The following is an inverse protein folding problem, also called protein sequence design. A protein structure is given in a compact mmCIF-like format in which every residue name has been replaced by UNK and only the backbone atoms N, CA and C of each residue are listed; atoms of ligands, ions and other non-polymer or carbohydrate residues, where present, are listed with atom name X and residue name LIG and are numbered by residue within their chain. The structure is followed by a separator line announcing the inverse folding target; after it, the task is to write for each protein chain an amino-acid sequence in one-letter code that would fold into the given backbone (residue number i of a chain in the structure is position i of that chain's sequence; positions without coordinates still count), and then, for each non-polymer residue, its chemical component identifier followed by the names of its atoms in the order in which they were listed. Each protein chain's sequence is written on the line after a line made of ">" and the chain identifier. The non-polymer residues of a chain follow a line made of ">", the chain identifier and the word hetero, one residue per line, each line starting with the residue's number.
data_IF_889911838807
#
_entry.id   IF_889911838807
#
_cell.length_a   1.000
_cell.length_b   1.000
_cell.length_c   1.000
_cell.angle_alpha   90.00
_cell.angle_beta   90.00
_cell.angle_gamma   90.00
#
_symmetry.space_group_name_H-M   'P 1'
#
loop_
_entity.id
_entity.type
_entity.pdbx_description
1 polymer ?
#
# COMPACT_ATOMS: atom_id res chain seq x y z
N UNK A 1 -2.44 -19.20 18.52
CA UNK A 1 -0.75 -19.54 19.56
C UNK A 1 0.32 -19.42 18.89
N UNK A 2 1.68 -17.85 19.08
CA UNK A 2 2.73 -18.32 18.53
C UNK A 2 3.39 -17.40 19.14
N UNK A 3 4.59 -18.56 19.65
CA UNK A 3 5.22 -18.45 20.96
C UNK A 3 6.57 -17.98 20.01
N UNK A 4 6.56 -16.17 20.97
CA UNK A 4 8.12 -15.78 20.79
C UNK A 4 8.60 -15.91 22.22
N UNK A 5 9.42 -16.87 22.72
CA UNK A 5 10.32 -17.44 23.61
C UNK A 5 11.70 -16.95 22.99
N UNK A 6 12.09 -16.00 22.72
CA UNK A 6 13.84 -16.19 23.64
C UNK A 6 14.10 -15.78 24.73
N UNK A 7 14.81 -16.56 25.09
CA UNK A 7 15.54 -16.43 26.63
C UNK A 7 16.22 -15.45 26.58
N UNK A 8 16.06 -14.41 27.19
CA UNK A 8 16.97 -12.95 27.67
C UNK A 8 16.51 -11.54 28.12
N UNK A 9 15.40 -11.95 27.77
CA UNK A 9 14.72 -10.12 27.38
C UNK A 9 13.65 -9.37 28.05
N UNK A 10 13.70 -10.45 29.30
CA UNK A 10 12.16 -10.22 30.36
C UNK A 10 12.03 -8.92 31.21
N UNK A 11 13.64 -8.40 31.27
CA UNK A 11 13.78 -7.42 31.85
C UNK A 11 13.84 -5.87 31.89
N UNK A 12 12.90 -5.71 30.17
CA UNK A 12 13.07 -4.82 29.73
C UNK A 12 11.59 -4.26 28.76
N UNK A 13 11.04 -5.04 29.37
CA UNK A 13 9.52 -4.90 28.87
C UNK A 13 8.36 -5.80 29.55
N UNK A 14 7.32 -4.99 29.97
CA UNK A 14 6.15 -5.90 30.66
C UNK A 14 5.40 -6.38 29.22
N UNK A 15 4.88 -7.61 29.02
CA UNK A 15 3.75 -8.28 28.27
C UNK A 15 2.55 -7.95 29.41
N UNK A 16 1.49 -7.48 28.61
CA UNK A 16 0.46 -7.52 29.08
C UNK A 16 -0.62 -8.49 28.03
N UNK A 17 -1.32 -9.48 27.97
CA UNK A 17 -1.90 -10.36 27.65
C UNK A 17 -3.18 -9.67 27.79
N UNK A 18 -3.79 -8.81 26.37
CA UNK A 18 -5.17 -8.20 26.33
C UNK A 18 -6.45 -9.58 25.30
N UNK A 19 -7.33 -9.99 26.31
CA UNK A 19 -7.93 -10.64 25.44
C UNK A 19 -8.74 -10.11 25.39
N UNK A 20 -9.11 -10.19 23.44
CA UNK A 20 -9.58 -9.47 22.44
C UNK A 20 -11.42 -9.51 22.83
N UNK A 21 -11.80 -10.74 23.42
CA UNK A 21 -12.92 -11.55 23.39
C UNK A 21 -13.65 -11.17 25.08
N UNK A 22 -12.83 -10.32 25.85
CA UNK A 22 -13.46 -9.62 26.99
C UNK A 22 -14.63 -9.38 26.71
N UNK A 23 -15.16 -9.05 28.23
CA UNK A 23 -16.63 -7.87 28.03
C UNK A 23 -16.00 -6.61 27.99
N UNK A 24 -14.96 -6.00 28.96
CA UNK A 24 -14.26 -4.99 28.95
C UNK A 24 -13.75 -4.37 27.15
N UNK A 25 -13.40 -5.74 26.74
CA UNK A 25 -13.17 -4.85 25.00
C UNK A 25 -14.83 -4.96 24.06
N UNK A 26 -15.34 -5.83 24.20
CA UNK A 26 -16.83 -5.70 24.22
C UNK A 26 -17.95 -4.40 24.14
N UNK A 27 -17.56 -3.74 25.85
CA UNK A 27 -17.99 -2.48 26.12
C UNK A 27 -17.47 -1.80 25.61
N UNK A 28 -16.20 -1.48 25.32
CA UNK A 28 -15.50 -0.63 24.85
C UNK A 28 -15.85 -0.22 23.10
N UNK A 29 -15.86 -1.43 22.25
CA UNK A 29 -15.95 -0.73 21.12
C UNK A 29 -17.70 -0.76 20.84
N UNK A 30 -18.43 -1.08 22.21
CA UNK A 30 -20.44 -0.94 21.89
C UNK A 30 -19.90 0.49 21.90
N UNK A 31 -18.95 1.43 23.09
CA UNK A 31 -18.88 2.80 23.63
C UNK A 31 -18.41 3.49 21.60
N UNK A 32 -17.49 2.87 21.33
CA UNK A 32 -16.84 3.39 20.35
C UNK A 32 -17.75 3.70 19.12
N UNK A 33 -18.64 2.41 18.93
CA UNK A 33 -19.37 2.19 17.68
C UNK A 33 -20.59 3.50 17.47
N UNK A 34 -21.20 3.07 18.75
CA UNK A 34 -22.18 4.71 19.40
C UNK A 34 -21.32 5.46 19.38
N UNK A 35 -20.51 6.01 19.81
CA UNK A 35 -19.95 7.61 19.23
C UNK A 35 -19.41 7.68 17.92
N UNK A 36 -19.10 6.90 16.92
CA UNK A 36 -18.39 7.29 15.67
C UNK A 36 -19.96 7.45 14.59
N UNK A 37 -20.43 6.17 14.84
CA UNK A 37 -21.59 6.26 13.95
C UNK A 37 -22.36 7.24 14.50
N UNK A 38 -22.77 8.20 15.58
CA UNK A 38 -23.39 8.96 15.94
C UNK A 38 -22.72 10.49 15.43
N UNK A 39 -21.62 10.51 14.54
CA UNK A 39 -21.16 12.07 14.48
C UNK A 39 -21.49 11.95 12.61
N UNK A 40 -21.84 10.69 12.21
CA UNK A 40 -22.75 10.48 11.11
C UNK A 40 -23.82 11.28 10.90
N UNK A 41 -24.06 11.42 11.64
CA UNK A 41 -25.42 11.77 11.64
C UNK A 41 -26.01 13.38 11.19
N UNK A 42 -25.05 14.25 11.73
CA UNK A 42 -24.71 15.59 11.31
C UNK A 42 -24.41 15.62 9.86
N UNK A 43 -23.25 14.71 9.67
CA UNK A 43 -22.35 14.81 8.12
C UNK A 43 -23.60 14.47 6.93
N UNK A 44 -24.40 13.43 7.57
CA UNK A 44 -24.90 12.90 5.91
C UNK A 44 -26.86 13.05 6.16
N UNK A 45 -27.37 14.00 5.06
CA UNK A 45 -28.68 15.08 5.16
C UNK A 45 -29.80 13.14 5.56
N UNK A 46 -29.46 12.29 4.76
CA UNK A 46 -30.39 10.76 4.71
C UNK A 46 -30.58 10.25 6.09
N UNK A 47 -29.68 10.84 6.84
CA UNK A 47 -30.02 10.40 8.46
C UNK A 47 -30.40 11.79 9.46
N UNK A 48 -30.92 12.56 8.47
CA UNK A 48 -31.58 13.82 9.65
C UNK A 48 -32.91 13.54 10.19
N UNK A 49 -33.35 12.35 9.38
CA UNK A 49 -34.66 12.46 9.34
C UNK A 49 -35.01 10.83 10.69
N UNK A 50 -33.79 10.47 10.68
CA UNK A 50 -33.93 9.21 11.35
C UNK A 50 -33.94 9.49 13.21
N UNK A 51 -34.88 8.75 14.02
CA UNK A 51 -34.92 9.70 15.26
C UNK A 51 -33.72 8.70 16.33
N UNK A 52 -32.86 7.68 16.03
CA UNK A 52 -32.07 7.23 16.07
C UNK A 52 -31.56 6.61 15.22
N UNK A 53 -30.06 7.15 15.06
CA UNK A 53 -29.01 6.34 14.05
C UNK A 53 -27.62 5.45 15.00
N UNK A 54 -27.41 4.20 14.23
CA UNK A 54 -28.35 3.33 13.15
C UNK A 54 -29.51 2.97 14.57
N UNK A 55 -30.41 2.07 13.71
CA UNK A 55 -31.55 1.39 14.61
C UNK A 55 -31.01 0.69 15.61
N UNK A 56 -31.86 0.73 16.72
CA UNK A 56 -30.90 -0.24 17.62
C UNK A 56 -30.68 -1.60 17.15
N UNK A 57 -32.03 -2.67 16.81
CA UNK A 57 -31.40 -3.83 15.84
C UNK A 57 -30.48 -3.97 15.27
N UNK A 58 -30.39 -2.81 14.67
CA UNK A 58 -28.85 -2.82 13.43
C UNK A 58 -27.66 -2.79 14.40
N UNK A 59 -27.97 -1.94 15.41
CA UNK A 59 -26.60 -1.35 16.57
C UNK A 59 -26.29 -2.44 17.09
N UNK A 60 -27.03 -3.38 17.59
CA UNK A 60 -26.60 -4.85 18.55
C UNK A 60 -26.06 -5.04 17.77
N UNK A 61 -26.57 -5.79 16.04
CA UNK A 61 -26.42 -6.85 15.28
C UNK A 61 -24.64 -6.54 14.91
N UNK A 62 -24.40 -5.16 14.49
CA UNK A 62 -22.97 -4.61 14.07
C UNK A 62 -22.38 -4.89 15.48
N UNK A 63 -22.66 -4.77 16.48
CA UNK A 63 -21.79 -4.82 17.96
C UNK A 63 -21.54 -6.17 17.99
N UNK A 64 -22.59 -7.44 18.29
CA UNK A 64 -22.35 -8.56 18.06
C UNK A 64 -21.51 -9.04 17.39
N UNK A 65 -21.55 -8.66 15.80
CA UNK A 65 -20.36 -8.87 14.66
C UNK A 65 -18.91 -8.67 14.82
N UNK A 66 -18.55 -7.17 15.28
CA UNK A 66 -17.55 -7.08 15.93
C UNK A 66 -16.88 -7.55 17.10
N UNK A 67 -17.77 -8.23 18.18
CA UNK A 67 -17.27 -9.12 19.56
C UNK A 67 -15.99 -8.70 19.95
N UNK A 68 -16.31 -7.55 20.03
CA UNK A 68 -14.38 -6.87 21.19
C UNK A 68 -13.43 -6.68 19.67
N UNK A 69 -13.45 -6.61 18.64
CA UNK A 69 -12.71 -6.95 17.56
C UNK A 69 -12.57 -4.85 17.11
N UNK A 70 -11.52 -4.54 17.27
CA UNK A 70 -11.52 -2.54 17.33
C UNK A 70 -11.36 -2.63 15.79
N UNK A 71 -10.54 -3.26 15.34
CA UNK A 71 -10.40 -3.53 14.16
C UNK A 71 -11.36 -3.67 12.84
N UNK A 72 -12.54 -4.48 13.45
CA UNK A 72 -13.29 -4.91 12.99
C UNK A 72 -14.77 -3.10 13.00
N UNK A 73 -14.38 -3.07 14.44
CA UNK A 73 -15.78 -1.80 14.63
C UNK A 73 -15.16 -0.78 13.34
N UNK A 74 -13.86 -0.36 13.61
CA UNK A 74 -13.16 0.78 13.10
C UNK A 74 -13.00 0.58 11.55
N UNK A 75 -12.83 -0.27 11.06
CA UNK A 75 -13.09 -0.78 9.23
C UNK A 75 -14.60 -1.06 9.40
N UNK A 76 -15.43 -1.09 9.66
CA UNK A 76 -16.80 -0.91 9.71
C UNK A 76 -17.56 0.57 9.55
N UNK A 77 -17.09 0.94 10.65
CA UNK A 77 -17.72 2.63 10.76
C UNK A 77 -16.51 3.11 9.70
N UNK A 78 -15.71 2.94 9.04
CA UNK A 78 -14.94 3.82 7.81
C UNK A 78 -15.63 3.60 6.75
N UNK A 79 -15.96 1.96 6.48
CA UNK A 79 -16.86 1.63 5.41
C UNK A 79 -18.28 1.67 5.24
N UNK A 80 -19.15 2.62 6.54
CA UNK A 80 -20.17 3.40 6.87
C UNK A 80 -19.75 4.72 6.38
N UNK A 81 -18.99 5.59 6.75
CA UNK A 81 -18.69 6.51 6.49
C UNK A 81 -17.78 6.88 5.23
N UNK A 82 -18.28 6.73 4.27
CA UNK A 82 -18.10 6.56 2.32
C UNK A 82 -18.19 7.73 1.86
N UNK A 83 -17.59 8.94 2.19
CA UNK A 83 -17.74 10.34 1.57
C UNK A 83 -18.75 10.00 -0.41
N UNK A 84 -17.88 9.36 -1.11
CA UNK A 84 -18.26 9.27 -2.60
C UNK A 84 -19.48 8.20 -2.42
N UNK A 85 -19.56 7.12 -1.87
CA UNK A 85 -20.67 6.33 -1.65
C UNK A 85 -22.11 7.21 -1.42
N UNK A 86 -21.95 8.09 -0.30
CA UNK A 86 -22.41 9.51 0.05
C UNK A 86 -24.16 8.55 0.69
N UNK A 87 -24.11 7.41 1.42
CA UNK A 87 -25.53 6.77 1.76
C UNK A 87 -24.88 5.81 2.78
N UNK A 88 -24.73 6.29 3.95
CA UNK A 88 -24.52 5.29 5.12
C UNK A 88 -25.19 4.19 5.44
N UNK A 89 -26.92 4.86 4.93
CA UNK A 89 -27.60 3.71 5.53
C UNK A 89 -27.33 1.95 4.36
N UNK A 90 -27.60 2.28 2.90
CA UNK A 90 -26.79 0.93 2.06
C UNK A 90 -25.76 0.63 2.94
N UNK A 91 -24.57 1.41 3.06
CA UNK A 91 -23.37 0.88 3.87
C UNK A 91 -23.30 0.40 4.82
N UNK A 92 -24.59 0.49 5.60
CA UNK A 92 -24.08 -0.56 6.99
C UNK A 92 -25.41 -1.66 6.61
N UNK A 93 -26.30 -1.46 5.61
CA UNK A 93 -27.23 -2.62 5.14
C UNK A 93 -25.77 -3.92 5.09
N UNK A 94 -25.19 -3.12 4.02
CA UNK A 94 -24.25 -4.16 3.58
C UNK A 94 -22.69 -4.74 4.41
N UNK A 95 -22.62 -4.16 5.21
CA UNK A 95 -22.22 -4.70 6.64
C UNK A 95 -22.90 -5.85 7.26
N UNK A 96 -24.04 -5.38 7.70
CA UNK A 96 -24.69 -5.98 8.14
C UNK A 96 -25.31 -8.03 7.42
N UNK A 97 -25.25 -7.51 6.34
CA UNK A 97 -25.53 -8.46 5.60
C UNK A 97 -24.56 -9.41 5.15
N UNK A 98 -22.83 -8.89 5.46
CA UNK A 98 -21.86 -9.06 5.57
C UNK A 98 -21.81 -10.05 7.16
N UNK A 99 -22.41 -10.00 8.14
CA UNK A 99 -22.17 -10.20 9.43
C UNK A 99 -23.37 -11.40 9.20
N UNK A 100 -24.50 -11.00 8.89
CA UNK A 100 -25.02 -12.33 8.46
C UNK A 100 -24.71 -13.72 7.95
N UNK A 101 -23.80 -13.16 7.01
CA UNK A 101 -22.72 -14.46 5.82
C UNK A 101 -22.09 -15.10 6.98
N UNK A 102 -21.60 -14.21 7.30
CA UNK A 102 -20.14 -14.64 8.85
C UNK A 102 -20.84 -15.56 9.90
N UNK A 103 -22.34 -15.05 10.18
CA UNK A 103 -22.74 -15.98 11.87
C UNK A 103 -22.95 -17.41 11.20
N UNK A 104 -24.19 -17.16 9.82
CA UNK A 104 -24.50 -18.43 9.12
C UNK A 104 -23.82 -19.67 8.59
N UNK A 105 -22.76 -19.35 8.70
CA UNK A 105 -21.68 -20.39 8.18
C UNK A 105 -21.14 -21.48 9.28
N UNK A 106 -21.67 -22.74 9.44
CA UNK A 106 -21.30 -23.68 10.47
C UNK A 106 -20.22 -23.06 11.21
N UNK A 107 -20.38 -23.26 12.33
CA UNK A 107 -19.34 -22.89 13.94
C UNK A 107 -18.10 -23.99 13.45
N UNK A 108 -17.19 -24.01 12.42
CA UNK A 108 -16.44 -25.16 12.97
C UNK A 108 -15.42 -24.61 14.09
N UNK A 109 -15.04 -25.33 15.21
CA UNK A 109 -14.93 -25.12 16.29
C UNK A 109 -12.72 -24.80 15.94
N UNK A 110 -12.55 -24.79 14.83
CA UNK A 110 -11.04 -24.62 14.61
C UNK A 110 -11.13 -22.83 13.84
N UNK A 111 -12.15 -22.13 13.59
CA UNK A 111 -11.98 -21.01 13.45
C UNK A 111 -10.88 -19.78 14.08
N UNK A 112 -9.98 -19.47 13.25
CA UNK A 112 -9.34 -18.23 13.62
C UNK A 112 -9.74 -17.17 14.16
N UNK A 113 -9.19 -16.73 15.28
CA UNK A 113 -9.90 -15.67 15.64
C UNK A 113 -10.16 -14.31 15.18
N UNK A 114 -9.63 -14.16 14.39
CA UNK A 114 -9.44 -12.90 13.62
C UNK A 114 -10.87 -13.39 12.16
N UNK A 115 -11.77 -14.32 11.61
CA UNK A 115 -12.48 -15.00 11.08
C UNK A 115 -13.73 -14.08 10.95
N UNK A 116 -14.01 -13.14 11.49
CA UNK A 116 -15.14 -12.08 11.41
C UNK A 116 -14.42 -10.97 10.74
N UNK A 117 -13.33 -10.44 11.10
CA UNK A 117 -12.65 -9.81 10.53
C UNK A 117 -12.11 -10.08 8.83
N UNK A 118 -11.36 -10.95 9.09
CA UNK A 118 -10.96 -11.70 7.64
C UNK A 118 -11.75 -11.81 6.62
N UNK A 119 -13.17 -12.03 7.42
CA UNK A 119 -14.42 -12.27 5.96
C UNK A 119 -15.27 -10.58 6.00
N UNK A 120 -15.02 -9.53 6.48
CA UNK A 120 -14.96 -8.43 6.84
C UNK A 120 -14.22 -7.92 5.37
N UNK A 121 -13.04 -8.08 5.77
CA UNK A 121 -11.83 -7.41 4.71
C UNK A 121 -11.85 -8.60 3.39
N UNK A 122 -12.49 -9.94 3.29
CA UNK A 122 -12.96 -10.62 2.13
C UNK A 122 -14.28 -9.90 1.60
N UNK A 123 -15.36 -9.34 1.97
CA UNK A 123 -16.24 -8.80 1.64
C UNK A 123 -15.54 -6.95 0.58
N UNK A 124 -15.02 -6.73 1.40
CA UNK A 124 -14.49 -5.22 1.12
C UNK A 124 -13.69 -5.55 0.04
N UNK A 125 -12.43 -6.74 0.03
CA UNK A 125 -12.09 -7.02 -1.32
C UNK A 125 -12.78 -7.26 -2.39
N UNK A 126 -14.15 -8.01 -2.34
CA UNK A 126 -14.98 -8.48 -3.49
C UNK A 126 -15.50 -7.84 -4.29
N UNK A 127 -15.49 -6.76 -3.85
CA UNK A 127 -16.38 -5.11 -4.27
C UNK A 127 -15.23 -4.81 -4.92
N UNK A 128 -14.29 -4.65 -5.44
CA UNK A 128 -12.96 -4.56 -6.39
C UNK A 128 -13.56 -4.85 -7.68
N UNK A 129 -14.20 -3.57 -8.96
CA UNK A 129 -14.18 -4.32 -10.36
C UNK A 129 -13.37 -5.27 -10.84
N UNK A 130 -13.92 -6.56 -11.29
CA UNK A 130 -12.56 -7.15 -12.03
C UNK A 130 -11.52 -6.85 -12.63
N UNK A 131 -11.75 -5.57 -13.57
CA UNK A 131 -10.65 -4.84 -14.30
C UNK A 131 -10.12 -3.83 -13.78
N UNK A 132 -10.59 -3.50 -12.97
CA UNK A 132 -9.69 -2.96 -11.76
C UNK A 132 -8.86 -3.21 -10.64
N UNK A 133 -9.02 -4.88 -10.28
CA UNK A 133 -8.46 -5.74 -9.54
C UNK A 133 -6.75 -5.88 -9.71
N UNK A 134 -6.36 -6.16 -11.41
CA UNK A 134 -5.18 -6.47 -11.17
C UNK A 134 -4.02 -5.05 -11.09
N UNK A 135 -4.72 -3.47 -10.94
CA UNK A 135 -3.66 -2.27 -10.46
C UNK A 135 -4.45 -1.91 -9.32
N UNK A 136 -5.27 -2.37 -8.47
CA UNK A 136 -4.98 -2.89 -6.70
C UNK A 136 -4.32 -3.80 -6.41
N UNK A 137 -4.13 -4.76 -7.37
CA UNK A 137 -3.00 -6.06 -6.93
C UNK A 137 -1.56 -5.44 -6.92
N UNK A 138 -1.19 -4.55 -7.65
CA UNK A 138 -0.16 -4.11 -8.20
C UNK A 138 0.16 -2.99 -6.97
N UNK A 139 -0.77 -1.92 -6.88
CA UNK A 139 -0.33 -1.01 -5.60
C UNK A 139 -0.44 -1.89 -4.36
N UNK A 140 -1.17 -2.61 -3.84
CA UNK A 140 -1.18 -3.27 -2.64
C UNK A 140 -0.05 -4.30 -2.37
N UNK A 141 0.59 -4.50 -3.14
CA UNK A 141 1.68 -5.17 -3.75
C UNK A 141 3.04 -4.21 -3.44
N UNK A 142 2.80 -3.19 -3.85
CA UNK A 142 4.04 -2.15 -3.98
C UNK A 142 3.84 -1.42 -2.89
N UNK A 143 3.29 -1.61 -2.03
CA UNK A 143 2.58 -0.58 -0.91
C UNK A 143 3.69 -1.50 0.00
N UNK A 144 4.14 -3.29 0.22
CA UNK A 144 4.52 -3.21 1.34
C UNK A 144 5.79 -3.63 0.75
N UNK A 145 6.38 -3.37 -0.58
CA UNK A 145 7.65 -3.23 -1.25
C UNK A 145 8.43 -2.00 -0.88
N UNK A 146 7.75 -1.18 -0.88
CA UNK A 146 8.20 0.50 -0.98
C UNK A 146 7.33 0.96 0.00
N UNK A 147 7.73 1.01 1.59
CA UNK A 147 6.73 1.55 2.31
C UNK A 147 7.28 2.97 2.86
N UNK A 148 8.49 3.38 1.91
CA UNK A 148 8.30 4.62 2.23
C UNK A 148 8.29 5.90 1.08
N UNK A 149 8.04 5.33 0.28
CA UNK A 149 7.15 6.29 -0.76
C UNK A 149 6.12 6.59 -0.34
N UNK A 150 6.44 7.88 -0.95
CA UNK A 150 4.68 8.71 -1.09
C UNK A 150 3.20 7.86 -2.16
N UNK A 151 2.64 8.42 -1.85
CA UNK A 151 1.79 8.12 -2.92
C UNK A 151 2.16 8.08 -4.49
N UNK A 152 2.17 9.18 -4.50
CA UNK A 152 2.52 9.64 -6.35
C UNK A 152 3.92 9.26 -6.72
N UNK A 153 4.71 9.13 -5.41
CA UNK A 153 6.10 8.47 -6.02
C UNK A 153 5.94 6.93 -6.08
N UNK A 154 5.29 6.28 -5.38
CA UNK A 154 4.74 4.92 -5.85
C UNK A 154 3.77 4.86 -7.15
N UNK A 155 2.99 5.41 -7.19
CA UNK A 155 2.43 5.53 -8.41
C UNK A 155 3.55 5.64 -9.62
N UNK A 156 4.22 6.54 -9.83
CA UNK A 156 5.31 6.91 -10.75
C UNK A 156 6.38 5.48 -10.91
N UNK A 157 6.56 4.44 -9.77
CA UNK A 157 7.60 3.76 -9.78
C UNK A 157 6.75 2.60 -11.11
N UNK A 158 5.14 2.14 -10.29
CA UNK A 158 4.66 0.95 -11.09
C UNK A 158 4.43 1.92 -12.55
N UNK A 159 4.50 3.07 -12.83
CA UNK A 159 3.74 3.64 -14.00
C UNK A 159 2.43 3.83 -14.09
N UNK A 160 1.48 4.13 -13.43
CA UNK A 160 0.30 4.11 -13.22
C UNK A 160 -0.30 5.80 -13.23
N UNK A 161 -0.88 5.97 -13.92
CA UNK A 161 -1.54 7.59 -13.44
C UNK A 161 -2.55 7.51 -12.14
N UNK A 162 -1.94 8.89 -11.35
CA UNK A 162 -2.81 9.35 -10.50
C UNK A 162 -4.16 9.05 -10.32
N UNK A 163 -4.99 9.41 -11.48
CA UNK A 163 -6.85 9.17 -11.43
C UNK A 163 -7.02 7.78 -11.70
N UNK A 164 -6.16 6.59 -12.42
CA UNK A 164 -6.16 5.54 -12.65
C UNK A 164 -5.84 4.76 -10.99
N UNK A 165 -4.51 4.99 -10.21
CA UNK A 165 -4.46 4.53 -8.85
C UNK A 165 -5.47 4.53 -7.76
N UNK A 166 -5.92 6.13 -8.26
CA UNK A 166 -7.18 6.52 -7.03
C UNK A 166 -8.25 5.61 -7.04
N UNK A 167 -8.60 4.76 -8.64
CA UNK A 167 -9.57 4.23 -8.76
C UNK A 167 -9.42 3.09 -8.45
N UNK A 168 -8.44 2.73 -8.20
CA UNK A 168 -7.78 1.57 -7.73
C UNK A 168 -7.93 0.84 -6.65
N UNK A 169 -7.47 2.45 -5.87
CA UNK A 169 -7.96 1.97 -4.25
C UNK A 169 -9.20 2.10 -3.76
N UNK A 170 -10.07 3.23 -4.74
CA UNK A 170 -11.10 4.01 -4.07
C UNK A 170 -12.07 2.89 -3.33
N UNK A 171 -12.28 1.84 -3.60
CA UNK A 171 -13.50 1.09 -2.61
C UNK A 171 -12.80 0.28 -1.35
N UNK A 172 -11.41 1.04 -1.01
CA UNK A 172 -9.97 0.23 0.10
C UNK A 172 -10.35 1.65 1.20
N UNK A 173 -10.61 2.71 1.26
CA UNK A 173 -11.07 3.68 2.13
C UNK A 173 -11.07 2.91 3.70
N UNK A 174 -11.66 1.93 3.82
CA UNK A 174 -12.05 1.40 4.77
C UNK A 174 -11.02 0.45 5.63
N UNK A 175 -10.34 0.67 4.96
CA UNK A 175 -8.59 -0.44 4.68
C UNK A 175 -7.31 0.17 4.90
N UNK A 176 -7.51 1.51 4.05
CA UNK A 176 -6.36 2.16 3.99
C UNK A 176 -6.54 3.62 3.88
N UNK A 177 -5.78 4.22 4.79
CA UNK A 177 -5.36 5.70 4.52
C UNK A 177 -4.47 6.18 3.33
N UNK A 178 -5.65 6.57 2.71
CA UNK A 178 -5.95 6.92 1.02
C UNK A 178 -5.62 8.91 1.58
N UNK A 179 -3.83 9.34 0.66
CA UNK A 179 -3.75 10.63 0.63
C UNK A 179 -4.81 11.16 -0.06
N UNK A 180 -5.15 12.56 0.42
CA UNK A 180 -6.13 13.58 -0.47
C UNK A 180 -4.97 14.16 -1.74
N UNK A 181 -5.55 14.17 -2.75
CA UNK A 181 -4.61 14.66 -4.11
C UNK A 181 -3.79 16.12 -4.13
N UNK A 182 -4.09 17.02 -2.90
CA UNK A 182 -3.70 18.31 -2.56
C UNK A 182 -2.18 17.71 -1.96
N UNK A 183 -2.04 17.04 -1.26
CA UNK A 183 -1.11 16.39 -0.46
C UNK A 183 -0.47 14.96 -0.67
N UNK A 184 -1.18 14.19 -2.01
CA UNK A 184 -0.42 13.23 -2.56
C UNK A 184 1.19 13.36 -3.05
N UNK A 185 2.16 14.30 -2.91
CA UNK A 185 3.69 14.12 -3.08
C UNK A 185 4.27 13.91 -1.60
N UNK A 186 3.85 14.61 -0.97
CA UNK A 186 4.12 14.43 0.59
C UNK A 186 3.89 12.95 1.69
N UNK A 187 2.47 12.87 1.51
CA UNK A 187 1.58 11.85 2.44
C UNK A 187 1.69 10.21 1.46
N UNK A 188 1.83 9.43 2.34
CA UNK A 188 1.61 7.88 1.94
C UNK A 188 0.93 7.28 1.97
N UNK A 189 0.03 6.39 1.27
CA UNK A 189 -1.40 5.54 1.76
C UNK A 189 -0.62 4.59 2.45
N UNK A 190 -1.24 4.24 3.65
CA UNK A 190 -0.79 3.23 4.23
C UNK A 190 -2.16 2.35 4.81
N UNK A 191 -1.47 0.88 5.07
CA UNK A 191 -2.96 0.21 5.30
C UNK A 191 -3.15 0.67 7.42
N UNK A 192 -4.36 0.63 7.50
CA UNK A 192 -5.07 1.36 8.67
C UNK A 192 -4.25 0.12 9.90
N UNK A 193 -4.73 -1.47 9.77
CA UNK A 193 -5.05 -2.37 10.55
C UNK A 193 -3.79 -3.20 10.33
N UNK A 194 -2.73 -3.74 11.06
CA UNK A 194 -2.23 -4.60 10.97
C UNK A 194 -2.93 -6.11 10.56
N UNK A 195 -3.82 -6.40 11.11
CA UNK A 195 -4.53 -7.59 10.63
C UNK A 195 -4.99 -7.73 9.22
N UNK A 196 -4.96 -6.44 8.86
CA UNK A 196 -5.38 -6.69 7.16
C UNK A 196 -4.22 -6.93 5.73
N UNK A 197 -2.60 -5.97 6.67
CA UNK A 197 -1.47 -6.38 6.01
C UNK A 197 -1.40 -8.29 6.18
N UNK A 198 -1.58 -8.71 7.38
CA UNK A 198 -1.55 -10.35 7.72
C UNK A 198 -2.52 -10.94 6.47
N UNK A 199 -3.95 -10.24 6.61
CA UNK A 199 -4.70 -11.22 5.84
C UNK A 199 -4.31 -11.13 4.25
N UNK A 200 -4.02 -9.81 3.69
CA UNK A 200 -3.28 -10.15 2.55
C UNK A 200 -2.57 -10.77 2.42
N UNK A 201 -1.81 -11.39 3.30
CA UNK A 201 -0.19 -11.84 3.25
C UNK A 201 -0.53 -13.61 3.04
N UNK A 202 -1.45 -13.90 3.69
CA UNK A 202 -1.72 -15.24 3.66
C UNK A 202 -2.96 -15.34 2.64
N UNK A 203 -2.46 -16.11 1.86
CA UNK A 203 -3.23 -16.60 0.32
C UNK A 203 -4.13 -18.00 1.30
N UNK A 204 -4.63 -18.58 1.97
CA UNK A 204 -5.48 -19.38 2.60
C UNK A 204 -6.99 -18.46 3.42
N UNK A 205 -6.29 -16.83 3.49
CA UNK A 205 -7.04 -16.29 4.18
C UNK A 205 -8.17 -15.11 3.13
N UNK A 206 -6.91 -13.94 2.36
CA UNK A 206 -7.32 -13.83 0.90
C UNK A 206 -8.08 -13.90 -0.25
N UNK A 207 -6.96 -15.32 -0.14
CA UNK A 207 -6.99 -15.33 -1.85
C UNK A 207 -6.51 -14.65 -2.86
N UNK A 208 -6.02 -13.65 -2.61
CA UNK A 208 -5.43 -12.31 -3.58
C UNK A 208 -4.56 -12.88 -4.18
N UNK A 209 -3.02 -13.44 -3.72
CA UNK A 209 -1.70 -13.52 -3.94
C UNK A 209 -1.26 -14.81 -3.82
N UNK A 210 -1.86 -16.28 -4.99
CA UNK A 210 -1.68 -17.30 -5.05
C UNK A 210 0.00 -17.20 -4.92
N UNK A 211 0.91 -16.55 -5.64
CA UNK A 211 2.51 -16.12 -5.79
C UNK A 211 2.84 -15.07 -5.47
N UNK A 212 2.68 -14.70 -4.14
CA UNK A 212 3.52 -13.19 -3.91
C UNK A 212 4.55 -12.85 -4.54
N UNK A 213 5.80 -13.91 -4.01
CA UNK A 213 6.86 -13.47 -4.25
C UNK A 213 7.14 -13.21 -5.72
N UNK A 214 6.63 -14.83 -6.84
CA UNK A 214 6.94 -14.18 -8.13
C UNK A 214 6.21 -12.66 -8.79
N UNK A 215 5.17 -12.84 -7.92
CA UNK A 215 4.37 -11.03 -8.45
C UNK A 215 4.89 -10.02 -8.23
N UNK A 216 5.47 -10.02 -6.85
CA UNK A 216 6.76 -8.63 -6.75
C UNK A 216 7.83 -8.82 -7.58
N UNK A 217 8.58 -9.88 -7.91
CA UNK A 217 9.32 -9.89 -8.87
C UNK A 217 8.91 -9.20 -10.19
N UNK A 218 7.73 -9.93 -10.77
CA UNK A 218 7.73 -9.39 -12.02
C UNK A 218 7.17 -7.71 -12.00
N UNK A 219 6.61 -7.01 -11.26
CA UNK A 219 6.50 -6.20 -10.57
C UNK A 219 7.72 -5.53 -10.88
N UNK A 220 8.66 -5.75 -10.20
CA UNK A 220 9.79 -4.88 -9.86
C UNK A 220 10.96 -5.09 -11.44
N UNK A 221 10.83 -6.14 -11.69
CA UNK A 221 11.32 -6.65 -13.27
C UNK A 221 10.68 -5.27 -13.75
N UNK A 222 9.37 -5.65 -14.27
CA UNK A 222 8.81 -3.92 -15.16
C UNK A 222 8.96 -3.07 -15.18
N UNK A 223 9.19 -2.60 -13.88
CA UNK A 223 9.30 -1.28 -13.40
C UNK A 223 11.19 -0.76 -13.63
N UNK A 224 11.85 -1.58 -13.12
CA UNK A 224 13.01 -1.56 -13.52
C UNK A 224 13.56 -1.26 -14.90
N UNK A 225 12.56 -2.24 -15.75
CA UNK A 225 13.17 -2.20 -16.78
C UNK A 225 12.47 -0.88 -18.25
N UNK A 226 11.21 -0.17 -17.70
CA UNK A 226 10.56 0.97 -18.09
C UNK A 226 11.58 2.13 -17.46
N UNK A 227 12.14 1.96 -16.54
CA UNK A 227 12.90 3.65 -15.98
C UNK A 227 14.17 3.34 -17.10
N UNK A 228 14.64 2.19 -17.18
CA UNK A 228 16.03 1.97 -18.18
C UNK A 228 15.91 2.14 -19.33
N UNK A 229 14.66 1.27 -20.04
CA UNK A 229 14.30 2.26 -21.36
C UNK A 229 14.22 3.57 -21.42
N UNK A 230 13.40 4.45 -20.28
CA UNK A 230 13.29 6.02 -20.34
C UNK A 230 14.59 6.66 -20.23
N UNK A 231 15.75 6.00 -19.38
CA UNK A 231 17.09 6.79 -19.64
C UNK A 231 17.52 6.37 -20.48
N UNK A 232 17.49 5.24 -21.17
CA UNK A 232 18.20 5.08 -22.51
C UNK A 232 18.06 5.85 -23.64
N UNK A 233 16.77 6.29 -23.91
CA UNK A 233 16.31 6.39 -24.89
C UNK A 233 17.00 7.83 -24.81
N UNK A 234 17.35 8.75 -23.51
CA UNK A 234 17.41 10.02 -23.20
C UNK A 234 18.84 10.58 -23.41
N UNK A 235 19.94 9.33 -23.39
CA UNK A 235 21.03 9.49 -23.74
C UNK A 235 20.88 9.42 -25.35
N UNK A 236 20.13 8.88 -25.67
CA UNK A 236 20.69 9.23 -27.58
C UNK A 236 20.35 10.80 -27.77
N UNK A 237 19.71 11.41 -27.10
CA UNK A 237 19.16 12.61 -27.58
C UNK A 237 20.17 13.86 -26.81
N UNK A 238 21.42 13.67 -26.35
CA UNK A 238 21.92 14.16 -25.22
C UNK A 238 21.66 15.35 -24.25
N UNK A 239 19.93 14.77 -23.90
CA UNK A 239 19.17 15.42 -22.95
C UNK A 239 19.84 14.45 -21.61
N UNK A 240 19.57 15.34 -20.33
CA UNK A 240 19.75 14.76 -19.24
C UNK A 240 18.85 12.82 -18.99
N UNK A 241 19.88 12.03 -18.70
CA UNK A 241 18.79 10.92 -19.05
C UNK A 241 17.77 10.35 -17.92
N UNK A 242 17.90 11.28 -16.86
CA UNK A 242 16.99 11.82 -16.01
C UNK A 242 15.70 12.36 -16.23
N UNK A 243 15.99 13.21 -17.21
CA UNK A 243 14.72 13.98 -17.61
C UNK A 243 13.89 13.53 -18.31
N UNK A 244 14.11 12.38 -18.93
CA UNK A 244 13.27 11.44 -19.57
C UNK A 244 12.28 10.43 -18.79
N UNK A 245 12.88 10.02 -17.70
CA UNK A 245 11.81 9.88 -16.60
C UNK A 245 10.39 10.05 -16.84
N UNK A 246 9.39 9.04 -16.56
CA UNK A 246 8.11 9.42 -16.99
C UNK A 246 7.26 9.47 -15.48
N UNK A 247 7.28 11.04 -14.95
CA UNK A 247 6.74 11.12 -13.80
C UNK A 247 4.99 11.37 -14.17
N UNK A 248 4.75 10.41 -13.48
CA UNK A 248 3.10 10.36 -13.47
C UNK A 248 1.74 11.03 -12.69
N UNK A 249 2.65 12.25 -12.21
CA UNK A 249 1.93 12.87 -11.18
C UNK A 249 1.88 14.55 -12.05
N UNK A 250 2.95 14.48 -12.58
CA UNK A 250 3.05 16.35 -13.24
C UNK A 250 1.82 16.70 -13.54
N UNK A 251 1.06 16.20 -14.00
CA UNK A 251 -0.34 17.28 -14.71
C UNK A 251 -0.98 18.21 -14.44
N UNK A 252 -1.14 18.14 -12.34
CA UNK A 252 -2.29 19.15 -12.52
C UNK A 252 -2.52 19.40 -10.56
N UNK A 253 -0.81 19.69 -10.12
CA UNK A 253 -0.31 20.09 -9.11
C UNK A 253 -0.09 21.69 -9.61
N UNK A 254 -1.14 22.69 -8.83
CA UNK A 254 -0.86 23.82 -9.12
C UNK A 254 0.73 24.75 -8.28
N UNK A 255 1.36 24.84 -9.21
CA UNK A 255 2.98 25.59 -8.84
C UNK A 255 2.80 26.11 -8.04
N UNK A 256 2.10 26.62 -6.95
CA UNK A 256 2.47 27.83 -6.08
C UNK A 256 2.35 26.94 -4.79
N UNK A 257 1.84 25.53 -4.71
CA UNK A 257 1.68 25.30 -3.18
C UNK A 257 3.02 23.88 -2.63
N UNK A 258 3.66 23.76 -3.79
CA UNK A 258 5.18 23.08 -3.50
C UNK A 258 6.30 24.72 -3.05
N UNK A 259 6.21 24.93 -1.51
CA UNK A 259 6.99 25.81 -1.75
C UNK A 259 8.53 25.00 -1.15
N UNK A 260 8.94 24.63 -2.27
CA UNK A 260 10.50 24.09 -2.13
C UNK A 260 10.82 25.40 -2.67
N UNK A 261 11.78 26.18 -1.75
CA UNK A 261 12.36 27.01 -1.57
C UNK A 261 13.14 27.73 -2.87
N UNK A 262 13.25 29.20 -3.42
CA UNK A 262 13.86 29.68 -4.15
C UNK A 262 15.09 29.54 -4.20
N UNK A 263 15.63 28.34 -5.25
CA UNK A 263 16.94 28.02 -5.18
C UNK A 263 17.03 27.89 -7.19
N UNK A 264 18.11 28.68 -7.65
CA UNK A 264 18.67 28.39 -8.32
C UNK A 264 18.21 27.25 -9.65
N UNK A 265 17.90 27.46 -11.06
CA UNK A 265 17.65 26.67 -11.55
C UNK A 265 18.80 25.06 -11.76
N UNK A 266 20.26 25.22 -11.37
CA UNK A 266 21.20 24.63 -11.43
C UNK A 266 21.39 23.46 -10.25
N UNK A 267 20.58 23.82 -9.06
CA UNK A 267 20.39 23.30 -7.89
C UNK A 267 19.01 21.72 -7.90
N UNK A 268 17.84 22.77 -8.40
CA UNK A 268 16.94 22.17 -8.94
C UNK A 268 17.58 20.29 -9.58
N UNK A 269 18.18 20.51 -10.60
CA UNK A 269 18.89 19.49 -11.62
C UNK A 269 19.40 18.34 -10.11
N UNK A 270 20.12 18.65 -9.49
CA UNK A 270 21.02 17.90 -8.48
C UNK A 270 20.27 17.48 -7.93
N UNK A 271 19.11 18.33 -7.10
CA UNK A 271 17.97 17.17 -6.05
C UNK A 271 16.85 16.75 -6.63
N UNK A 272 16.92 17.19 -8.14
CA UNK A 272 15.84 16.16 -8.52
C UNK A 272 16.40 14.49 -9.12
N UNK A 273 17.70 14.72 -9.47
CA UNK A 273 18.10 13.43 -9.69
C UNK A 273 18.63 12.58 -8.62
N UNK A 274 18.89 13.37 -7.35
CA UNK A 274 19.42 12.54 -6.08
C UNK A 274 18.10 12.31 -6.08
N UNK A 275 16.60 12.93 -5.73
CA UNK A 275 15.47 12.17 -5.48
C UNK A 275 15.05 10.79 -6.82
N UNK A 276 15.16 11.13 -7.77
CA UNK A 276 14.40 10.35 -8.56
C UNK A 276 15.33 9.17 -8.35
N UNK A 277 16.93 9.52 -8.38
CA UNK A 277 17.84 8.04 -8.17
C UNK A 277 17.39 7.46 -6.81
N UNK A 278 17.28 8.37 -5.76
CA UNK A 278 16.42 7.31 -4.52
C UNK A 278 15.28 7.00 -4.64
N UNK A 279 14.10 7.22 -5.59
CA UNK A 279 12.91 7.02 -5.63
C UNK A 279 12.75 5.54 -6.55
N UNK A 280 13.80 5.22 -7.53
CA UNK A 280 14.46 4.22 -7.95
C UNK A 280 15.57 3.18 -7.51
N UNK A 281 15.70 3.71 -6.50
CA UNK A 281 17.40 2.71 -6.17
C UNK A 281 18.52 2.60 -6.66
N UNK A 282 18.35 3.63 -8.21
CA UNK A 282 19.79 4.44 -8.67
C UNK A 282 20.68 5.06 -7.91
N UNK A 283 21.50 4.61 -8.69
CA UNK A 283 22.69 5.67 -8.42
C UNK A 283 24.07 5.95 -9.45
N UNK A 284 24.27 7.47 -9.88
CA UNK A 284 24.92 7.34 -11.48
C UNK A 284 26.17 6.96 -11.18
N UNK A 285 27.05 6.74 -11.73
CA UNK A 285 28.26 6.64 -11.86
C UNK A 285 28.61 7.47 -13.08
N UNK A 286 29.11 9.00 -13.42
CA UNK A 286 29.04 9.49 -14.10
C UNK A 286 30.89 9.37 -14.50
N UNK A 287 31.26 8.04 -15.93
CA UNK A 287 32.69 8.41 -16.35
C UNK A 287 32.34 9.37 -17.81
N UNK A 288 33.81 10.18 -17.91
CA UNK A 288 33.64 11.02 -18.98
C UNK A 288 32.56 10.96 -20.60
N UNK A 289 32.30 9.25 -20.58
CA UNK A 289 32.11 9.29 -22.13
C UNK A 289 30.32 7.77 -21.86
N UNK A 290 30.89 7.68 -20.95
CA UNK A 290 29.57 6.32 -20.36
C UNK A 290 28.55 7.21 -19.37
N UNK A 291 27.22 6.83 -18.95
CA UNK A 291 26.52 6.79 -18.01
C UNK A 291 26.11 4.70 -17.54
N UNK A 292 27.04 4.61 -16.12
CA UNK A 292 26.51 3.38 -15.60
C UNK A 292 25.81 3.66 -14.38
N UNK A 293 24.46 3.09 -14.58
CA UNK A 293 23.57 3.41 -13.46
C UNK A 293 23.62 2.04 -12.65
N UNK A 294 23.71 2.04 -11.71
CA UNK A 294 24.56 1.24 -10.55
C UNK A 294 23.18 1.02 -9.54
N UNK A 295 22.59 0.28 -9.80
CA UNK A 295 21.77 -0.16 -8.97
C UNK A 295 21.66 -0.66 -7.30
N UNK A 296 21.75 -0.19 -6.43
CA UNK A 296 21.76 -0.65 -4.99
C UNK A 296 20.62 -1.16 -4.32
N UNK A 297 20.60 -2.18 -4.07
CA UNK A 297 19.67 -2.77 -3.13
C UNK A 297 18.33 -3.38 -4.23
N UNK A 298 18.47 -3.95 -4.93
CA UNK A 298 17.59 -5.40 -5.32
C UNK A 298 17.85 -6.36 -3.90
N UNK A 299 16.62 -6.53 -2.71
CA UNK A 299 16.49 -7.43 -1.63
C UNK A 299 17.30 -8.60 -2.54
N UNK A 300 18.30 -9.25 -1.78
CA UNK A 300 18.75 -10.44 -1.98
C UNK A 300 18.11 -11.47 -2.17
N UNK A 301 16.73 -11.48 -2.34
CA UNK A 301 16.07 -12.62 -2.36
C UNK A 301 15.67 -12.28 -4.03
N UNK A 302 15.53 -10.73 -4.50
CA UNK A 302 14.73 -10.31 -5.75
C UNK A 302 16.34 -10.29 -7.01
N UNK A 303 17.61 -10.20 -5.80
CA UNK A 303 18.94 -10.34 -6.84
C UNK A 303 18.73 -11.59 -7.64
N UNK A 304 18.93 -12.58 -7.64
CA UNK A 304 18.13 -13.98 -7.89
C UNK A 304 17.61 -14.02 -9.03
N UNK A 305 16.41 -13.78 -9.18
CA UNK A 305 15.29 -13.67 -10.28
C UNK A 305 15.81 -12.78 -11.59
N UNK A 306 15.96 -11.56 -10.80
CA UNK A 306 16.57 -10.41 -11.83
C UNK A 306 17.95 -10.95 -12.18
N UNK A 307 18.62 -11.66 -12.24
CA UNK A 307 19.86 -12.15 -12.87
C UNK A 307 19.06 -12.95 -13.85
N UNK A 308 18.73 -14.60 -12.85
CA UNK A 308 17.48 -15.19 -13.70
C UNK A 308 17.18 -14.73 -15.84
N UNK A 309 16.30 -13.68 -14.80
CA UNK A 309 15.60 -12.94 -16.47
C UNK A 309 16.46 -11.73 -16.88
N UNK A 310 18.09 -12.08 -16.73
CA UNK A 310 18.35 -11.51 -17.31
C UNK A 310 18.53 -9.77 -17.63
N UNK A 311 17.97 -9.29 -16.57
CA UNK A 311 17.51 -8.18 -16.00
C UNK A 311 19.07 -7.19 -16.12
N UNK A 312 19.71 -7.67 -15.17
CA UNK A 312 20.89 -7.40 -14.34
C UNK A 312 22.15 -8.19 -14.76
N UNK A 313 23.67 -7.74 -14.98
CA UNK A 313 24.49 -8.33 -15.63
C UNK A 313 25.41 -8.52 -13.97
N UNK A 314 25.88 -9.24 -13.39
CA UNK A 314 26.74 -9.38 -11.73
C UNK A 314 28.28 -9.20 -12.41
N UNK A 315 28.82 -7.66 -11.94
CA UNK A 315 30.13 -7.57 -11.92
C UNK A 315 30.98 -7.63 -11.08
N UNK A 316 31.82 -8.47 -10.52
CA UNK A 316 32.71 -8.02 -9.43
C UNK A 316 33.40 -6.96 -9.78
N UNK A 317 33.31 -6.03 -7.97
CA UNK A 317 34.17 -4.96 -7.79
C UNK A 317 35.25 -4.56 -8.42
N UNK A 318 36.17 -5.50 -8.32
CA UNK A 318 37.53 -5.33 -8.82
C UNK A 318 37.52 -5.41 -10.27
N UNK A 319 36.39 -5.96 -10.95
CA UNK A 319 36.22 -6.11 -12.72
C UNK A 319 35.43 -5.11 -13.24
N UNK A 320 35.72 -3.94 -12.39
CA UNK A 320 34.51 -2.90 -12.63
C UNK A 320 35.01 -2.07 -14.33
N UNK A 321 35.19 -1.89 -14.96
CA UNK A 321 35.76 -1.17 -15.87
C UNK A 321 34.73 -0.90 -16.67
N UNK A 322 34.82 0.11 -16.99
CA UNK A 322 33.78 1.07 -17.68
C UNK A 322 33.89 0.92 -19.13
N UNK A 323 34.71 -0.15 -19.97
CA UNK A 323 35.08 -0.08 -20.91
C UNK A 323 34.79 -1.80 -21.60
N UNK A 324 34.39 -2.24 -19.81
CA UNK A 324 33.69 -3.73 -20.70
C UNK A 324 32.26 -3.82 -20.70
N UNK A 325 31.73 -2.38 -20.03
CA UNK A 325 30.34 -2.96 -20.01
C UNK A 325 29.78 -2.02 -21.19
N UNK A 326 28.94 -3.13 -22.21
CA UNK A 326 28.34 -2.78 -23.68
C UNK A 326 27.32 -1.91 -23.12
N UNK A 327 27.52 -0.78 -24.26
CA UNK A 327 26.51 0.17 -23.93
C UNK A 327 24.70 -0.02 -23.91
N UNK A 328 24.51 0.74 -22.76
CA UNK A 328 22.86 0.03 -22.27
C UNK A 328 22.75 -1.19 -21.71
N UNK A 329 23.75 -1.36 -20.69
CA UNK A 329 22.95 -2.43 -19.99
C UNK A 329 23.18 -2.49 -18.22
N UNK A 330 22.44 -2.61 -17.66
CA UNK A 330 22.00 -2.55 -16.12
C UNK A 330 23.15 -3.52 -15.25
N UNK A 331 23.90 -2.99 -14.51
CA UNK A 331 24.92 -3.99 -13.81
C UNK A 331 24.54 -4.06 -12.34
N UNK A 332 24.62 -4.98 -12.05
CA UNK A 332 24.54 -5.02 -10.75
C UNK A 332 26.48 -5.41 -10.28
N UNK A 333 26.57 -4.91 -9.00
CA UNK A 333 27.69 -5.22 -8.43
C UNK A 333 28.46 -6.07 -7.49
N UNK A 334 28.63 -7.01 -6.80
CA UNK A 334 28.65 -7.50 -5.93
C UNK A 334 29.97 -7.08 -5.21
N UNK A 335 29.95 -6.94 -3.95
CA UNK A 335 31.08 -7.03 -3.10
C UNK A 335 31.38 -8.44 -2.54
N UNK A 336 32.60 -9.10 -3.25
CA UNK A 336 32.95 -10.53 -3.04
C UNK A 336 33.79 -10.40 -1.95
#
# INVERSE_FOLDING_TARGET
>A
MAYFSRVGLSSLYEVEDILIDSDEAREDVERYLRHELGKLRPKYSALASATQWPPEGDFLKLSAGADGLFAFASTAVRFVDDPVSGNPVSQLKQVLEAIDNILSRPRNRNRHPLARLDALYSHILSRIPRHILPMTKELLLGLDSHPELSFSHLCSRLGMALDVAYGAVHQLHSVLNIPEPNVVAECRISILHKPFRDHLHDFKRSRMFPDRKSRCAEIEIRCASRIFNEISGGVNNGSDPTENISLYWESHIPFGSLTFFQMESQDRRSLGLTHLLKLFDIQLLESAERCVFWWNLFREDMHEELKEHQVIYEVPIGELDSSNIEGNQMVSVVFS
#
